data_IF_945309848882
#
_entry.id   IF_945309848882
#
_cell.length_a   1.000
_cell.length_b   1.000
_cell.length_c   1.000
_cell.angle_alpha   90.00
_cell.angle_beta   90.00
_cell.angle_gamma   90.00
#
_symmetry.space_group_name_H-M   'P 1'
#
loop_
_entity.id
_entity.type
_entity.pdbx_description
1 polymer ?
#
# COMPACT_ATOMS: atom_id res chain seq x y z
N UNK A 1 19.51 -20.46 4.82
CA UNK A 1 20.10 -19.03 4.84
C UNK A 1 19.48 -18.38 3.56
N UNK A 2 17.89 -17.97 4.45
CA UNK A 2 17.50 -16.92 3.42
C UNK A 2 17.82 -15.79 2.67
N UNK A 3 18.28 -15.79 1.74
CA UNK A 3 18.68 -14.18 1.13
C UNK A 3 17.80 -13.42 1.68
N UNK A 4 18.68 -11.95 2.49
CA UNK A 4 17.99 -11.52 3.14
C UNK A 4 17.90 -10.07 1.99
N UNK A 5 18.21 -10.32 0.94
CA UNK A 5 17.82 -9.26 0.18
C UNK A 5 16.18 -8.82 -0.54
N UNK A 6 15.07 -9.17 0.69
CA UNK A 6 14.09 -9.04 0.41
C UNK A 6 13.48 -7.83 0.96
N UNK A 7 13.44 -6.65 0.46
CA UNK A 7 12.74 -5.44 1.10
C UNK A 7 11.59 -5.75 2.40
N UNK A 8 11.85 -5.15 3.66
CA UNK A 8 11.28 -5.02 4.41
C UNK A 8 10.11 -3.75 4.39
N UNK A 9 9.06 -4.60 3.20
CA UNK A 9 8.26 -3.19 3.21
C UNK A 9 7.68 -2.97 4.86
N UNK A 10 7.36 -2.68 5.54
CA UNK A 10 6.88 -2.34 6.54
C UNK A 10 5.47 -1.22 5.83
N UNK A 11 4.38 -2.31 6.16
CA UNK A 11 3.65 -1.64 5.52
C UNK A 11 2.39 -1.28 6.34
N UNK A 12 2.77 0.30 7.18
CA UNK A 12 2.08 0.79 8.00
C UNK A 12 1.56 1.87 7.55
N UNK A 13 0.50 1.61 7.25
CA UNK A 13 -0.52 3.46 7.36
C UNK A 13 0.15 3.38 8.14
N UNK A 14 0.85 4.58 8.18
CA UNK A 14 1.45 5.86 9.27
C UNK A 14 0.24 6.29 9.62
N UNK A 15 -0.81 6.07 10.45
CA UNK A 15 -2.07 6.66 11.27
C UNK A 15 -1.50 8.24 11.41
N UNK A 16 -2.68 9.09 10.44
CA UNK A 16 -2.51 10.59 11.02
C UNK A 16 -2.43 11.07 12.49
N UNK A 17 -2.79 9.54 13.67
CA UNK A 17 -2.59 9.91 15.02
C UNK A 17 -0.79 10.06 15.17
N UNK A 18 -0.27 8.98 14.70
CA UNK A 18 1.24 8.94 15.01
C UNK A 18 2.30 10.28 15.13
N UNK A 19 3.08 10.43 15.66
CA UNK A 19 4.01 11.25 15.60
C UNK A 19 4.68 11.16 14.84
N UNK A 20 5.31 12.21 13.80
CA UNK A 20 6.16 11.81 12.37
C UNK A 20 7.67 12.16 13.02
N UNK A 21 8.34 12.73 14.16
CA UNK A 21 9.50 12.03 14.41
C UNK A 21 9.94 10.57 14.70
N UNK A 22 8.99 10.15 15.76
CA UNK A 22 8.70 8.86 16.31
C UNK A 22 9.12 7.90 15.11
N UNK A 23 8.01 7.93 13.66
CA UNK A 23 8.30 7.44 12.88
C UNK A 23 9.26 7.32 11.91
N UNK A 24 9.90 8.95 11.64
CA UNK A 24 11.10 9.12 10.87
C UNK A 24 12.05 8.49 11.42
N UNK A 25 12.49 8.12 12.94
CA UNK A 25 13.45 7.54 13.91
C UNK A 25 13.57 6.21 13.90
N UNK A 26 12.32 5.77 14.08
CA UNK A 26 11.60 4.25 13.91
C UNK A 26 12.48 3.31 12.28
N UNK A 27 12.12 4.23 11.68
CA UNK A 27 12.13 3.93 10.16
C UNK A 27 14.14 4.00 9.82
N UNK A 28 14.31 4.91 10.02
CA UNK A 28 15.98 5.11 10.15
C UNK A 28 16.72 4.22 11.21
N UNK A 29 15.96 4.17 12.03
CA UNK A 29 16.80 3.02 13.23
C UNK A 29 16.62 1.61 12.69
N UNK A 30 15.53 0.96 11.92
CA UNK A 30 15.75 0.06 10.88
C UNK A 30 16.35 -0.49 9.79
N UNK A 31 16.64 1.12 9.20
CA UNK A 31 17.53 1.06 7.82
C UNK A 31 18.95 1.43 8.22
N UNK A 32 19.06 1.86 9.73
CA UNK A 32 20.45 1.33 10.12
C UNK A 32 21.01 0.32 10.26
N UNK A 33 19.95 -0.88 10.90
CA UNK A 33 20.25 -2.47 10.57
C UNK A 33 20.15 -3.16 9.18
N UNK A 34 19.51 -2.46 8.12
CA UNK A 34 19.17 -3.26 7.23
C UNK A 34 18.75 -2.13 5.87
N UNK A 35 19.99 -1.39 5.46
CA UNK A 35 20.00 -0.40 4.53
C UNK A 35 19.47 -0.72 3.22
N UNK A 36 18.67 0.43 2.82
CA UNK A 36 18.14 0.46 1.48
C UNK A 36 16.84 -0.84 1.63
N UNK A 37 16.53 -1.38 2.81
CA UNK A 37 15.85 -2.45 2.73
C UNK A 37 14.34 -1.86 3.20
N UNK A 38 14.30 -0.12 3.47
CA UNK A 38 13.13 0.37 4.31
C UNK A 38 12.23 1.16 3.21
N UNK A 39 11.03 1.27 3.06
CA UNK A 39 9.98 2.20 3.05
C UNK A 39 9.17 2.67 3.40
N UNK A 40 8.39 4.04 3.34
CA UNK A 40 7.10 4.10 4.39
C UNK A 40 6.20 4.15 3.05
N UNK A 41 4.64 3.67 3.90
CA UNK A 41 3.99 3.54 3.05
C UNK A 41 2.76 4.65 4.02
N UNK A 42 2.79 6.44 3.13
CA UNK A 42 1.74 7.05 4.41
C UNK A 42 0.24 6.89 3.91
N UNK A 43 0.06 6.79 5.05
CA UNK A 43 -1.97 6.60 5.00
C UNK A 43 -2.47 7.47 6.21
N UNK A 44 -3.57 8.05 5.54
CA UNK A 44 -4.91 8.61 6.49
C UNK A 44 -5.71 7.79 7.66
N UNK A 45 -5.42 6.27 7.42
CA UNK A 45 -6.20 5.28 8.45
C UNK A 45 -7.56 4.79 7.82
N UNK A 46 -7.78 3.69 7.96
CA UNK A 46 -8.99 3.19 7.19
C UNK A 46 -10.09 3.18 8.74
N UNK A 47 -9.54 3.62 10.11
CA UNK A 47 -10.10 3.19 11.26
C UNK A 47 -10.29 4.63 12.32
N UNK A 48 -11.10 4.79 12.83
CA UNK A 48 -11.63 6.00 13.39
C UNK A 48 -11.13 6.51 14.64
N UNK A 49 -10.88 5.19 15.55
CA UNK A 49 -10.94 4.73 16.90
C UNK A 49 -9.52 5.38 17.46
N UNK A 50 -8.38 5.19 16.05
CA UNK A 50 -7.32 6.82 16.54
C UNK A 50 -7.27 7.77 16.73
N UNK A 51 -8.39 8.75 15.82
CA UNK A 51 -8.64 10.19 16.10
C UNK A 51 -9.22 10.50 17.69
N UNK A 52 -10.13 9.58 18.40
CA UNK A 52 -10.31 9.81 19.69
C UNK A 52 -9.58 9.88 20.95
N UNK A 53 -8.62 8.71 20.86
CA UNK A 53 -7.81 7.86 21.26
C UNK A 53 -6.06 9.13 21.58
N UNK A 54 -6.21 9.81 20.21
CA UNK A 54 -4.82 10.39 19.98
C UNK A 54 -5.47 12.11 20.30
N UNK A 55 -6.46 12.10 20.46
CA UNK A 55 -7.36 13.50 21.09
C UNK A 55 -7.16 14.21 19.60
N UNK A 56 -7.52 13.69 18.52
CA UNK A 56 -8.07 14.77 16.95
C UNK A 56 -9.09 14.41 16.86
N UNK A 57 -10.04 15.56 15.81
CA UNK A 57 -10.36 15.77 15.45
C UNK A 57 -11.00 15.33 13.70
N UNK A 58 -11.87 14.42 13.26
CA UNK A 58 -12.03 13.69 12.07
C UNK A 58 -12.33 14.93 10.80
N UNK A 59 -13.09 16.29 11.84
CA UNK A 59 -13.02 17.06 10.72
C UNK A 59 -11.68 17.72 9.54
N UNK A 60 -10.56 17.42 10.73
CA UNK A 60 -9.17 17.72 10.25
C UNK A 60 -8.22 16.48 9.83
N UNK A 61 -9.23 15.49 9.20
CA UNK A 61 -8.56 14.24 8.44
C UNK A 61 -7.46 14.46 7.78
N UNK A 62 -8.20 15.77 6.70
CA UNK A 62 -7.12 15.22 5.43
C UNK A 62 -6.22 16.58 5.67
N UNK A 63 -6.04 18.10 6.63
CA UNK A 63 -5.43 18.76 7.19
C UNK A 63 -4.21 18.36 7.83
N UNK A 64 -4.97 17.65 8.93
CA UNK A 64 -3.81 16.34 9.72
C UNK A 64 -3.07 15.67 8.63
N UNK A 65 -3.20 15.01 7.65
CA UNK A 65 -2.50 14.19 7.12
C UNK A 65 -1.35 14.96 5.93
N UNK A 66 -1.72 15.89 5.52
CA UNK A 66 -0.96 16.74 4.83
C UNK A 66 0.08 17.50 5.31
N UNK A 67 -0.30 18.45 6.45
CA UNK A 67 0.50 18.68 6.88
C UNK A 67 2.13 18.06 7.71
N UNK A 68 1.40 17.04 8.64
CA UNK A 68 2.17 15.36 8.81
C UNK A 68 3.30 15.10 7.94
N UNK A 69 2.12 14.78 6.77
CA UNK A 69 3.08 14.14 5.47
C UNK A 69 4.40 15.88 4.80
N UNK A 70 4.06 16.48 4.49
CA UNK A 70 4.94 17.36 4.36
C UNK A 70 5.91 17.71 5.22
N UNK A 71 5.87 17.86 6.56
CA UNK A 71 7.02 17.60 7.96
C UNK A 71 7.68 16.64 7.24
N UNK A 72 7.63 15.27 7.46
CA UNK A 72 8.11 14.11 7.17
C UNK A 72 8.98 13.86 5.64
N UNK A 73 8.57 14.92 4.80
CA UNK A 73 9.12 14.42 3.38
C UNK A 73 10.41 15.74 4.06
N UNK A 74 10.03 16.59 4.72
CA UNK A 74 10.82 17.28 4.80
C UNK A 74 12.02 17.06 5.98
N UNK A 75 11.47 16.73 6.75
CA UNK A 75 12.75 15.78 7.91
C UNK A 75 13.53 14.92 7.23
N UNK A 76 12.89 13.87 6.31
CA UNK A 76 13.30 13.01 5.17
C UNK A 76 14.84 13.36 4.39
N UNK A 77 14.71 14.69 3.96
CA UNK A 77 15.16 15.15 3.14
C UNK A 77 16.74 15.84 3.69
N UNK A 78 16.13 16.89 4.55
CA UNK A 78 16.82 17.48 5.17
C UNK A 78 17.60 17.26 6.76
N UNK A 79 18.72 17.06 6.84
CA UNK A 79 19.42 16.79 8.15
C UNK A 79 19.32 17.61 9.50
N UNK A 80 19.37 19.22 9.03
CA UNK A 80 19.10 19.77 10.08
C UNK A 80 17.51 20.69 9.78
N UNK A 81 16.48 20.65 10.67
CA UNK A 81 14.76 20.76 10.52
C UNK A 81 14.83 22.46 10.88
N UNK A 82 13.91 23.26 10.28
CA UNK A 82 13.51 24.39 10.35
C UNK A 82 12.00 24.11 10.29
N UNK A 83 11.39 24.11 10.73
CA UNK A 83 9.64 24.15 10.71
C UNK A 83 8.46 24.99 11.33
N UNK A 84 8.22 25.65 10.42
CA UNK A 84 6.91 27.01 11.50
C UNK A 84 6.32 26.14 12.49
N UNK A 85 5.37 26.84 13.41
CA UNK A 85 4.40 26.16 13.77
C UNK A 85 3.69 26.16 12.87
N UNK A 86 2.78 25.33 12.88
CA UNK A 86 1.66 24.58 11.86
C UNK A 86 0.46 24.27 13.32
N UNK A 87 -0.88 23.98 12.54
CA UNK A 87 -2.10 23.77 13.43
C UNK A 87 -1.56 22.52 14.15
N UNK A 88 -1.12 21.08 13.37
CA UNK A 88 -0.64 19.93 13.86
C UNK A 88 0.63 19.58 14.29
N UNK A 89 1.60 20.69 14.19
CA UNK A 89 2.92 20.30 14.17
C UNK A 89 3.66 20.78 14.75
N UNK A 90 4.60 21.14 15.79
CA UNK A 90 4.98 22.35 16.41
C UNK A 90 6.04 22.79 15.52
N UNK A 91 6.56 23.80 16.32
CA UNK A 91 8.03 24.50 15.70
C UNK A 91 8.81 23.79 15.83
N UNK A 92 10.09 23.88 15.00
CA UNK A 92 10.92 23.07 15.04
C UNK A 92 12.33 24.72 14.44
N UNK A 93 12.96 24.41 15.12
CA UNK A 93 14.21 25.49 15.17
C UNK A 93 15.67 24.97 14.93
N UNK A 94 15.65 24.91 13.62
CA UNK A 94 17.81 24.58 13.44
C UNK A 94 17.88 23.04 14.17
N UNK A 95 16.71 21.93 14.74
CA UNK A 95 17.16 20.89 14.71
C UNK A 95 17.61 19.56 14.36
N UNK A 96 18.44 19.04 14.32
CA UNK A 96 18.64 17.26 13.99
C UNK A 96 17.96 16.09 14.50
N UNK A 97 17.47 15.44 13.33
CA UNK A 97 16.28 14.57 14.13
C UNK A 97 17.08 13.29 13.65
N UNK A 98 17.36 12.26 14.73
CA UNK A 98 18.72 11.07 14.55
C UNK A 98 17.76 10.00 15.34
N UNK A 99 18.19 8.75 14.68
CA UNK A 99 19.22 8.58 14.00
C UNK A 99 19.25 9.16 12.08
N UNK A 100 20.00 9.00 11.52
CA UNK A 100 20.04 9.42 10.08
C UNK A 100 20.60 8.24 9.12
N UNK A 101 19.22 8.47 7.71
CA UNK A 101 19.96 7.41 6.53
C UNK A 101 20.93 8.13 5.85
N UNK A 102 21.30 7.30 5.61
CA UNK A 102 22.41 7.81 4.33
C UNK A 102 21.75 8.29 2.90
N UNK A 103 20.43 7.81 2.82
CA UNK A 103 20.13 7.90 1.77
C UNK A 103 18.32 8.24 2.05
N UNK A 104 17.71 8.91 1.24
CA UNK A 104 16.07 9.73 1.83
C UNK A 104 15.38 8.27 1.49
N UNK A 105 14.73 7.90 2.89
CA UNK A 105 13.73 6.20 3.02
C UNK A 105 12.98 6.65 1.89
N UNK A 106 12.81 5.88 1.08
CA UNK A 106 11.97 5.77 -0.09
C UNK A 106 10.08 6.14 0.68
N UNK A 107 9.21 6.81 0.05
CA UNK A 107 8.12 7.13 0.77
C UNK A 107 7.00 7.45 -0.43
N UNK A 108 6.16 6.38 0.02
CA UNK A 108 4.97 6.45 -1.06
C UNK A 108 3.16 6.76 -0.36
N UNK A 109 2.52 7.30 -1.21
CA UNK A 109 1.12 7.65 -0.50
C UNK A 109 0.05 6.66 -0.73
N UNK A 110 -0.35 5.98 0.44
CA UNK A 110 -1.43 5.06 -0.15
C UNK A 110 -2.97 5.86 0.00
N UNK A 111 -3.69 5.50 -0.57
CA UNK A 111 -5.25 6.29 -0.78
C UNK A 111 -5.97 5.25 -1.56
N UNK A 112 -7.94 4.97 -0.75
CA UNK A 112 -8.50 4.37 -0.41
C UNK A 112 -9.42 4.77 -1.97
N UNK A 113 -8.66 6.06 -3.07
CA UNK A 113 -9.08 6.09 -4.58
C UNK A 113 -9.92 7.48 -4.22
N UNK A 114 -9.57 8.46 -3.59
CA UNK A 114 -9.80 9.92 -3.53
C UNK A 114 -8.78 10.66 -4.93
N UNK A 115 -9.91 11.29 -6.19
CA UNK A 115 -9.36 12.41 -6.62
C UNK A 115 -8.34 13.60 -6.05
N UNK A 116 -8.53 13.88 -4.92
CA UNK A 116 -7.75 14.93 -4.78
C UNK A 116 -6.36 13.95 -3.99
N UNK A 117 -6.62 12.97 -3.51
CA UNK A 117 -5.26 12.37 -2.78
C UNK A 117 -4.44 11.99 -3.90
N UNK A 118 -5.17 11.84 -5.31
CA UNK A 118 -4.73 11.06 -6.61
C UNK A 118 -3.72 12.21 -7.12
N UNK A 119 -4.27 13.44 -7.28
CA UNK A 119 -4.00 14.96 -7.44
C UNK A 119 -2.57 15.23 -6.78
N UNK A 120 -2.95 15.45 -5.11
CA UNK A 120 -2.05 16.04 -4.32
C UNK A 120 -0.75 14.82 -4.70
N UNK A 121 -0.81 13.52 -4.86
CA UNK A 121 0.35 12.98 -4.49
C UNK A 121 1.42 12.90 -6.21
N UNK A 122 0.46 12.80 -7.11
CA UNK A 122 1.20 13.10 -8.14
C UNK A 122 2.14 14.67 -8.31
N UNK A 123 1.69 15.57 -7.81
CA UNK A 123 2.26 16.90 -7.96
C UNK A 123 3.46 17.03 -6.92
N UNK A 124 3.37 15.99 -5.68
CA UNK A 124 4.49 15.56 -4.42
C UNK A 124 5.19 14.86 -5.65
N UNK A 125 4.95 13.99 -6.61
CA UNK A 125 6.10 13.70 -7.48
C UNK A 125 6.20 12.26 -6.84
N UNK A 126 5.80 11.76 -5.79
CA UNK A 126 5.33 10.72 -4.90
C UNK A 126 5.14 9.46 -5.24
N UNK A 127 5.52 8.18 -5.21
CA UNK A 127 4.66 7.03 -5.43
C UNK A 127 3.11 6.91 -5.44
N UNK A 128 2.54 6.17 -5.84
CA UNK A 128 0.85 5.82 -5.25
C UNK A 128 0.43 3.87 -5.05
N UNK A 129 0.06 4.34 -3.61
CA UNK A 129 -0.59 2.65 -3.65
C UNK A 129 -2.09 2.86 -3.26
N UNK A 130 -2.77 2.50 -4.74
CA UNK A 130 -4.05 2.32 -4.20
C UNK A 130 -4.56 1.21 -3.38
N UNK A 131 -5.26 1.35 -2.11
CA UNK A 131 -6.27 0.68 -1.69
C UNK A 131 -7.94 -0.11 -2.13
N UNK A 132 -7.17 -1.59 -2.80
CA UNK A 132 -8.69 -1.65 -3.39
C UNK A 132 -8.94 -2.66 -2.86
N UNK A 133 -10.15 -2.85 -2.23
CA UNK A 133 -10.36 -3.23 -1.39
C UNK A 133 -11.51 -4.50 -1.44
N UNK A 134 -12.54 -3.24 -2.12
CA UNK A 134 -13.70 -3.60 -2.70
C UNK A 134 -13.93 -3.84 -4.00
N UNK A 135 -15.02 -3.84 -4.69
CA UNK A 135 -15.71 -3.83 -6.02
C UNK A 135 -14.62 -4.98 -7.12
N UNK A 136 -14.39 -4.22 -8.26
CA UNK A 136 -13.61 -4.38 -9.68
C UNK A 136 -12.45 -3.61 -9.50
N UNK A 137 -11.34 -4.08 -9.32
CA UNK A 137 -10.10 -3.16 -9.58
C UNK A 137 -9.96 -2.07 -10.75
N UNK A 138 -10.74 -2.70 -11.87
CA UNK A 138 -10.54 -1.86 -12.74
C UNK A 138 -10.85 -1.05 -13.07
N UNK A 139 -12.16 -0.66 -11.52
CA UNK A 139 -12.55 0.71 -11.75
C UNK A 139 -11.41 2.39 -11.62
N UNK A 140 -10.35 1.26 -10.84
CA UNK A 140 -9.45 2.48 -10.71
C UNK A 140 -8.72 3.10 -11.63
N UNK A 141 -8.93 2.51 -13.13
CA UNK A 141 -8.09 2.90 -14.10
C UNK A 141 -8.02 4.22 -14.95
N UNK A 142 -9.16 5.00 -14.37
CA UNK A 142 -9.43 6.72 -14.31
C UNK A 142 -8.77 7.61 -13.31
N UNK A 143 -8.45 7.26 -12.58
CA UNK A 143 -7.48 7.15 -11.15
C UNK A 143 -6.20 7.06 -11.94
N UNK A 144 -5.87 6.10 -12.29
CA UNK A 144 -4.06 5.81 -12.33
C UNK A 144 -4.06 6.89 -13.48
N UNK A 145 -4.81 6.96 -14.87
CA UNK A 145 -4.56 8.06 -15.68
C UNK A 145 -4.72 9.34 -15.17
N UNK A 146 -5.42 9.76 -14.84
CA UNK A 146 -5.27 10.83 -14.01
C UNK A 146 -3.98 11.15 -13.28
N UNK A 147 -3.83 10.41 -11.98
CA UNK A 147 -2.28 10.55 -11.48
C UNK A 147 -1.22 10.46 -12.41
N UNK A 148 -1.26 9.58 -13.61
CA UNK A 148 0.20 9.91 -14.46
C UNK A 148 -0.22 11.19 -15.70
N UNK A 149 -1.11 11.56 -15.67
CA UNK A 149 -1.62 12.69 -16.24
C UNK A 149 -1.16 14.19 -15.46
N UNK A 150 -1.29 14.25 -14.14
CA UNK A 150 -0.78 15.00 -13.40
C UNK A 150 0.70 15.55 -13.12
N UNK A 151 0.69 13.73 -12.97
CA UNK A 151 2.53 14.37 -12.64
C UNK A 151 2.85 14.57 -13.83
N UNK A 152 3.04 14.03 -15.40
CA UNK A 152 3.68 14.70 -16.72
C UNK A 152 3.45 16.26 -16.94
N UNK A 153 2.30 16.75 -16.34
CA UNK A 153 1.89 17.48 -16.28
C UNK A 153 2.93 18.89 -15.43
N UNK A 154 3.06 18.21 -14.43
CA UNK A 154 3.80 19.37 -13.56
C UNK A 154 5.47 19.00 -13.20
N UNK A 155 6.21 18.01 -14.47
CA UNK A 155 7.23 17.69 -14.95
C UNK A 155 7.64 16.85 -13.95
N UNK A 156 7.45 15.70 -12.86
CA UNK A 156 7.71 14.60 -12.36
C UNK A 156 8.07 13.35 -13.19
N UNK A 157 9.04 12.83 -12.67
CA UNK A 157 9.77 11.89 -13.85
C UNK A 157 9.44 10.41 -13.64
N UNK A 158 7.66 9.73 -13.98
CA UNK A 158 7.09 9.04 -13.74
C UNK A 158 7.79 7.43 -13.78
N UNK A 159 9.06 7.31 -13.94
CA UNK A 159 10.20 6.64 -13.96
C UNK A 159 10.62 6.13 -12.42
N UNK A 160 10.55 6.89 -11.76
CA UNK A 160 11.02 7.17 -10.39
C UNK A 160 9.27 7.17 -9.61
N UNK A 161 8.16 7.02 -9.90
CA UNK A 161 6.63 7.02 -9.75
C UNK A 161 6.19 5.43 -9.55
N UNK A 162 6.30 4.47 -8.91
CA UNK A 162 6.02 3.27 -9.10
C UNK A 162 4.07 3.62 -8.50
N UNK A 163 3.43 2.90 -9.52
CA UNK A 163 2.47 2.61 -9.43
C UNK A 163 1.85 1.12 -8.45
N UNK A 164 1.13 1.14 -7.79
CA UNK A 164 1.16 -0.03 -6.80
C UNK A 164 -0.76 -0.03 -6.43
N UNK A 165 -0.90 -1.40 -6.12
CA UNK A 165 -2.33 -1.64 -5.65
C UNK A 165 -1.77 -2.56 -4.33
N UNK A 166 -3.02 -2.54 -2.99
CA UNK A 166 -3.02 -3.31 -2.01
C UNK A 166 -4.79 -3.81 -2.21
N UNK A 167 -4.61 -5.19 -1.83
CA UNK A 167 -5.93 -5.94 -1.58
C UNK A 167 -5.39 -6.77 -0.66
N UNK A 168 -6.81 -7.10 0.10
CA UNK A 168 -7.18 -8.45 1.02
C UNK A 168 -6.95 -9.60 0.02
N UNK A 169 -6.21 -10.52 0.71
CA UNK A 169 -6.29 -12.02 0.16
C UNK A 169 -5.55 -13.06 1.39
N UNK A 170 -5.68 -14.26 0.85
CA UNK A 170 -5.85 -15.38 1.80
C UNK A 170 -5.06 -16.79 0.54
N UNK A 171 -3.86 -17.25 1.41
CA UNK A 171 -3.63 -18.29 0.39
C UNK A 171 -3.55 -19.65 1.20
N UNK A 172 -4.24 -21.01 0.46
CA UNK A 172 -3.82 -22.03 1.24
C UNK A 172 -3.65 -23.11 -0.47
N UNK A 173 -2.83 -24.45 -0.14
CA UNK A 173 -3.02 -25.27 -1.42
C UNK A 173 -3.51 -26.05 -1.71
N UNK A 174 -5.28 -25.90 -1.08
CA UNK A 174 -6.70 -26.13 -1.40
C UNK A 174 -7.02 -25.50 -1.06
N UNK A 175 -7.85 -24.78 -2.36
CA UNK A 175 -7.83 -23.17 -3.06
C UNK A 175 -10.01 -23.14 -2.44
N UNK A 176 -10.48 -24.52 -2.32
CA UNK A 176 -11.92 -24.04 -1.51
C UNK A 176 -11.45 -24.41 0.11
N UNK A 177 -11.01 -24.72 0.73
CA UNK A 177 -10.48 -24.41 1.63
C UNK A 177 -10.25 -23.40 2.06
N UNK A 178 -8.99 -22.44 1.34
CA UNK A 178 -9.02 -20.77 1.35
C UNK A 178 -9.88 -20.21 1.34
N UNK A 179 -11.09 -20.34 0.33
CA UNK A 179 -12.47 -19.43 -0.04
C UNK A 179 -13.05 -19.75 1.38
N UNK A 180 -13.06 -21.11 2.14
CA UNK A 180 -14.22 -21.60 3.27
C UNK A 180 -13.72 -20.31 4.79
N UNK A 181 -12.08 -20.73 4.65
CA UNK A 181 -11.47 -20.11 5.90
C UNK A 181 -11.59 -18.79 5.75
N UNK A 182 -11.40 -17.92 4.84
CA UNK A 182 -11.06 -16.53 4.67
C UNK A 182 -12.76 -15.89 4.70
N UNK A 183 -13.37 -16.68 4.61
CA UNK A 183 -14.80 -15.94 4.40
C UNK A 183 -15.22 -15.04 5.74
N UNK A 184 -15.48 -16.27 7.31
CA UNK A 184 -15.82 -15.67 8.22
C UNK A 184 -15.29 -14.30 9.05
N UNK A 185 -13.18 -14.50 8.90
CA UNK A 185 -12.74 -13.32 8.86
C UNK A 185 -12.93 -12.21 8.33
N UNK A 186 -13.27 -11.99 7.28
CA UNK A 186 -13.69 -10.82 6.51
C UNK A 186 -14.91 -10.79 6.73
N UNK A 187 -15.84 -11.39 7.04
CA UNK A 187 -17.33 -11.02 7.22
C UNK A 187 -17.01 -9.85 8.18
N UNK A 188 -15.93 -10.53 9.73
CA UNK A 188 -16.14 -9.88 10.57
C UNK A 188 -15.85 -8.72 10.57
N UNK A 189 -14.28 -8.33 9.72
CA UNK A 189 -13.76 -7.25 9.78
C UNK A 189 -15.11 -6.11 9.17
N UNK A 190 -15.38 -6.35 7.81
CA UNK A 190 -16.49 -5.51 6.59
C UNK A 190 -17.71 -5.04 7.62
N UNK A 191 -18.43 -6.02 8.48
CA UNK A 191 -19.58 -5.81 9.54
C UNK A 191 -19.04 -5.00 10.50
N UNK A 192 -17.63 -5.12 11.00
CA UNK A 192 -17.03 -3.71 12.20
C UNK A 192 -17.06 -2.46 10.88
N UNK A 193 -16.39 -2.77 10.07
CA UNK A 193 -16.49 -0.79 9.45
C UNK A 193 -17.63 -0.47 8.82
N UNK A 194 -18.37 -1.41 8.92
CA UNK A 194 -20.13 -1.16 8.56
C UNK A 194 -20.61 -0.36 9.68
N UNK A 195 -20.25 -0.50 10.97
CA UNK A 195 -20.66 0.08 11.69
C UNK A 195 -20.44 1.61 11.97
N UNK A 196 -19.25 1.54 11.76
CA UNK A 196 -18.20 3.39 11.49
C UNK A 196 -18.93 3.65 10.13
N UNK A 197 -19.08 3.57 9.14
CA UNK A 197 -19.27 3.84 7.87
C UNK A 197 -20.49 3.70 7.48
N UNK A 198 -21.68 4.33 7.28
CA UNK A 198 -22.82 4.13 7.14
C UNK A 198 -23.04 3.81 5.23
N UNK A 199 -22.05 3.56 4.73
CA UNK A 199 -21.81 3.69 3.31
C UNK A 199 -21.74 1.77 3.00
N UNK A 200 -20.92 1.57 3.56
CA UNK A 200 -20.74 0.10 4.21
C UNK A 200 -21.81 -0.57 4.26
N UNK A 201 -22.33 -1.65 3.56
CA UNK A 201 -23.16 -2.95 3.97
C UNK A 201 -22.42 -3.66 4.80
N UNK A 202 -22.88 -4.97 5.64
CA UNK A 202 -21.97 -6.04 5.87
C UNK A 202 -22.39 -6.92 4.56
N UNK A 203 -21.31 -7.82 5.17
CA UNK A 203 -21.10 -8.97 4.12
C UNK A 203 -22.02 -10.56 3.67
N UNK A 204 -22.41 -10.66 3.08
CA UNK A 204 -23.26 -11.99 2.58
C UNK A 204 -22.32 -12.77 2.04
N UNK A 205 -22.73 -14.32 2.38
CA UNK A 205 -21.16 -15.42 1.86
C UNK A 205 -21.86 -15.18 0.11
N UNK A 206 -22.65 -14.66 -0.32
CA UNK A 206 -22.80 -14.55 -2.04
C UNK A 206 -21.90 -13.70 -2.28
N UNK A 207 -22.09 -11.99 -1.84
CA UNK A 207 -20.89 -11.41 -1.57
C UNK A 207 -19.72 -11.27 -1.97
N UNK A 208 -19.16 -12.17 -0.99
CA UNK A 208 -17.96 -12.30 -0.80
C UNK A 208 -17.23 -13.56 -1.48
N UNK A 209 -18.01 -14.28 -2.08
CA UNK A 209 -17.72 -15.16 -3.51
C UNK A 209 -17.93 -14.12 -4.75
N UNK A 210 -18.82 -13.06 -4.46
CA UNK A 210 -18.54 -12.32 -6.16
C UNK A 210 -16.95 -11.34 -5.70
N UNK A 211 -16.56 -10.89 -4.24
CA UNK A 211 -15.34 -10.29 -4.29
C UNK A 211 -14.37 -11.53 -4.17
N UNK A 212 -14.01 -11.95 -4.28
CA UNK A 212 -13.33 -13.50 -4.01
C UNK A 212 -13.18 -13.89 -5.46
N UNK A 213 -14.31 -13.65 -6.48
CA UNK A 213 -14.19 -13.61 -7.86
C UNK A 213 -13.31 -13.50 -9.16
N UNK A 214 -13.23 -13.79 -10.39
CA UNK A 214 -12.09 -13.25 -10.94
C UNK A 214 -12.19 -12.17 -11.14
N UNK A 215 -13.58 -11.35 -11.04
CA UNK A 215 -13.32 -9.99 -11.15
C UNK A 215 -13.37 -8.96 -9.73
N UNK A 216 -13.24 -9.83 -8.82
CA UNK A 216 -13.31 -9.11 -7.11
C UNK A 216 -12.04 -8.73 -6.84
N UNK A 217 -12.18 -7.62 -5.83
CA UNK A 217 -10.99 -6.75 -5.32
C UNK A 217 -10.37 -8.29 -4.04
N UNK A 218 -10.93 -9.09 -3.51
CA UNK A 218 -10.18 -10.26 -2.92
C UNK A 218 -9.46 -11.22 -3.30
N UNK A 219 -8.62 -11.77 -2.72
CA UNK A 219 -7.52 -12.33 -3.55
C UNK A 219 -7.26 -13.77 -3.16
N UNK A 220 -7.93 -15.06 -3.34
CA UNK A 220 -8.49 -15.98 -2.11
C UNK A 220 -8.11 -16.86 -3.45
N UNK A 221 -7.25 -18.20 -2.70
CA UNK A 221 -7.65 -19.16 -3.51
C UNK A 221 -6.40 -20.20 -3.38
N UNK A 222 -5.69 -20.94 -3.88
CA UNK A 222 -4.35 -21.46 -4.19
C UNK A 222 -3.35 -20.44 -4.95
N UNK A 223 -1.97 -20.91 -5.10
CA UNK A 223 -0.97 -20.02 -5.78
C UNK A 223 -1.47 -20.08 -7.32
N UNK A 224 -1.50 -20.78 -8.05
CA UNK A 224 -2.11 -20.27 -9.30
C UNK A 224 -3.29 -19.03 -9.63
N UNK A 225 -4.21 -19.36 -8.42
CA UNK A 225 -5.68 -18.75 -8.78
C UNK A 225 -5.11 -17.40 -8.33
N UNK A 226 -4.15 -17.16 -7.50
CA UNK A 226 -3.69 -15.88 -7.04
C UNK A 226 -2.46 -14.69 -7.67
N UNK A 227 -2.06 -15.89 -8.12
CA UNK A 227 -0.72 -15.43 -9.25
C UNK A 227 -1.74 -14.82 -10.40
N UNK A 228 -2.45 -15.29 -11.27
CA UNK A 228 -3.31 -15.60 -12.55
C UNK A 228 -3.92 -14.11 -12.28
N UNK A 229 -4.84 -13.86 -11.07
CA UNK A 229 -5.52 -13.32 -10.39
C UNK A 229 -4.83 -11.11 -10.46
N UNK A 230 -3.23 -11.46 -9.81
CA UNK A 230 -2.68 -10.49 -9.52
C UNK A 230 -1.98 -9.39 -11.19
N UNK A 231 -1.50 -11.02 -11.83
CA UNK A 231 -1.06 -10.54 -12.95
C UNK A 231 -2.28 -10.09 -13.88
N UNK A 232 -3.11 -10.23 -14.06
CA UNK A 232 -4.53 -9.63 -14.49
C UNK A 232 -4.48 -8.59 -14.27
N UNK A 233 -4.35 -7.87 -12.91
CA UNK A 233 -5.01 -6.27 -12.29
C UNK A 233 -3.90 -5.74 -12.33
N UNK A 234 -2.79 -6.04 -12.10
CA UNK A 234 -1.21 -5.66 -12.98
C UNK A 234 -1.08 -4.80 -13.91
N UNK A 235 -1.38 -5.56 -15.04
CA UNK A 235 -1.22 -5.34 -16.45
C UNK A 235 -2.52 -4.68 -16.66
N UNK A 236 -3.67 -4.62 -16.62
CA UNK A 236 -4.97 -3.99 -17.22
C UNK A 236 -4.91 -2.55 -16.28
N UNK A 237 -4.33 -2.50 -15.58
CA UNK A 237 -3.98 -1.49 -14.58
C UNK A 237 -2.61 -0.51 -14.66
N UNK A 238 -1.73 -1.45 -15.65
CA UNK A 238 -0.57 -1.24 -15.76
C UNK A 238 0.27 -0.70 -14.17
N UNK A 239 0.51 -1.77 -13.29
CA UNK A 239 1.10 -1.54 -12.24
C UNK A 239 2.51 -2.03 -12.21
N UNK A 240 3.09 -1.58 -11.27
CA UNK A 240 4.77 -2.03 -11.13
C UNK A 240 4.48 -3.15 -9.83
N UNK A 241 4.22 -2.88 -8.73
CA UNK A 241 3.94 -3.58 -7.64
C UNK A 241 2.24 -3.56 -7.49
N UNK A 242 2.06 -5.08 -6.44
CA UNK A 242 1.44 -5.63 -5.52
C UNK A 242 1.36 -5.84 -4.55
N UNK A 243 0.98 -5.59 -3.02
CA UNK A 243 0.35 -5.92 -2.08
C UNK A 243 -0.25 -6.55 -1.78
N UNK A 244 -0.43 -7.69 -1.21
CA UNK A 244 -1.27 -8.21 -0.67
C UNK A 244 -1.62 -8.46 1.26
N UNK A 245 -2.46 -8.43 1.71
CA UNK A 245 -2.72 -8.22 2.85
C UNK A 245 -3.00 -9.35 2.99
N UNK A 246 -2.61 -10.13 3.61
CA UNK A 246 -2.80 -11.64 3.91
C UNK A 246 -3.52 -12.09 5.54
N UNK A 247 -3.59 -11.47 6.42
CA UNK A 247 -3.96 -11.39 7.87
C UNK A 247 -4.71 -10.42 8.18
N UNK A 248 -5.84 -11.02 8.24
CA UNK A 248 -7.44 -9.78 8.95
C UNK A 248 -8.03 -10.54 10.00
N UNK A 249 -8.56 -9.74 10.97
CA UNK A 249 -9.31 -9.99 11.78
C UNK A 249 -8.53 -11.27 12.79
N UNK A 250 -8.98 -12.14 13.69
CA UNK A 250 -8.38 -13.24 14.21
C UNK A 250 -8.54 -14.30 13.24
N UNK A 251 -6.78 -14.38 13.06
CA UNK A 251 -6.46 -15.78 12.41
C UNK A 251 -5.62 -16.65 12.91
N UNK A 252 -5.66 -17.92 12.78
CA UNK A 252 -4.51 -19.15 13.15
C UNK A 252 -3.36 -18.81 13.18
N UNK A 253 -1.88 -18.18 13.96
CA UNK A 253 -0.37 -18.08 13.61
C UNK A 253 -0.22 -19.02 12.57
N UNK A 254 -0.18 -20.20 12.57
CA UNK A 254 0.16 -20.88 11.66
C UNK A 254 -0.48 -21.05 10.34
N UNK A 255 -1.52 -20.65 9.93
CA UNK A 255 -2.42 -20.67 8.85
C UNK A 255 -1.81 -19.80 8.28
N UNK A 256 -1.58 -18.68 8.72
CA UNK A 256 -0.99 -17.02 8.31
C UNK A 256 0.76 -17.23 8.27
N UNK A 257 1.51 -18.17 9.04
CA UNK A 257 2.62 -17.95 8.62
C UNK A 257 2.65 -18.85 7.27
N UNK A 258 1.71 -20.28 6.97
CA UNK A 258 1.90 -20.87 5.67
C UNK A 258 1.36 -20.05 4.36
N UNK A 259 0.30 -19.51 4.73
CA UNK A 259 -0.02 -18.59 3.72
C UNK A 259 1.35 -17.47 3.39
N UNK A 260 1.80 -16.71 3.94
CA UNK A 260 3.31 -16.08 3.79
C UNK A 260 3.87 -17.03 3.27
N UNK A 261 3.95 -18.30 3.43
CA UNK A 261 5.27 -19.00 2.72
C UNK A 261 4.79 -19.30 1.26
N UNK A 262 3.59 -19.68 1.52
CA UNK A 262 2.83 -20.13 -0.26
C UNK A 262 2.89 -18.42 -1.07
N UNK A 263 2.45 -17.52 -0.69
CA UNK A 263 3.03 -16.50 -1.17
C UNK A 263 4.26 -15.51 -1.75
N UNK A 264 5.52 -15.97 -0.86
CA UNK A 264 6.38 -15.68 -1.08
C UNK A 264 7.20 -16.82 -1.98
N UNK A 265 6.98 -17.94 -2.05
CA UNK A 265 8.05 -19.03 -2.52
C UNK A 265 7.10 -19.80 -3.82
N UNK A 266 5.76 -19.12 -3.81
CA UNK A 266 4.99 -19.54 -4.98
C UNK A 266 3.93 -18.67 -5.76
N UNK A 267 3.83 -17.75 -5.22
CA UNK A 267 2.71 -17.03 -5.72
C UNK A 267 3.92 -15.83 -6.47
N UNK A 268 4.97 -14.75 -5.88
CA UNK A 268 5.62 -14.17 -6.05
C UNK A 268 6.32 -14.69 -7.34
N UNK A 269 7.20 -15.50 -7.23
CA UNK A 269 8.19 -15.94 -8.33
C UNK A 269 7.38 -16.05 -9.96
N UNK A 270 6.35 -16.76 -9.28
CA UNK A 270 5.00 -16.54 -11.16
C UNK A 270 4.67 -15.02 -11.89
N UNK A 271 4.59 -14.34 -10.97
CA UNK A 271 4.43 -13.07 -11.28
C UNK A 271 5.34 -12.42 -11.69
N UNK A 272 6.86 -12.88 -11.08
CA UNK A 272 8.21 -12.14 -11.30
C UNK A 272 8.40 -12.46 -12.85
N UNK A 273 8.19 -13.94 -13.06
CA UNK A 273 8.83 -14.51 -14.13
C UNK A 273 7.90 -14.07 -15.38
N UNK A 274 6.43 -14.10 -15.16
CA UNK A 274 5.87 -13.47 -16.36
C UNK A 274 6.14 -12.18 -16.53
N UNK A 275 6.16 -10.97 -16.04
CA UNK A 275 6.24 -9.84 -15.68
C UNK A 275 8.24 -9.81 -16.91
N UNK A 276 8.82 -10.33 -16.40
CA UNK A 276 10.10 -10.73 -16.93
C UNK A 276 10.07 -11.23 -18.74
N UNK A 277 9.61 -12.32 -18.87
CA UNK A 277 9.08 -13.11 -20.07
C UNK A 277 8.37 -11.96 -20.72
N UNK A 278 7.60 -10.95 -20.29
CA UNK A 278 6.97 -10.00 -21.09
C UNK A 278 7.65 -9.06 -21.61
N UNK A 279 8.50 -8.64 -20.70
CA UNK A 279 9.68 -7.31 -20.66
C UNK A 279 10.47 -7.64 -21.90
N UNK A 280 10.83 -8.57 -21.42
CA UNK A 280 12.07 -9.54 -22.83
C UNK A 280 11.27 -9.59 -23.92
N UNK A 281 10.08 -10.35 -24.49
CA UNK A 281 9.35 -10.28 -25.41
C UNK A 281 8.98 -8.87 -26.25
N UNK A 282 8.47 -7.75 -25.20
CA UNK A 282 8.60 -6.52 -25.98
C UNK A 282 9.76 -5.72 -26.28
N UNK A 283 11.14 -6.34 -25.89
CA UNK A 283 12.28 -5.70 -26.38
C UNK A 283 12.47 -6.22 -27.23
N UNK A 284 12.35 -7.67 -27.48
CA UNK A 284 12.86 -8.33 -28.94
C UNK A 284 11.42 -7.85 -30.25
N UNK A 285 10.76 -7.08 -30.09
CA UNK A 285 9.88 -6.79 -30.88
C UNK A 285 10.13 -5.62 -31.43
N UNK A 286 10.93 -4.22 -30.17
CA UNK A 286 11.43 -3.23 -31.04
C UNK A 286 12.46 -3.15 -31.62
N UNK A 287 12.97 -4.21 -31.47
CA UNK A 287 14.69 -4.86 -32.07
C UNK A 287 14.44 -5.72 -33.95
N UNK A 288 13.17 -5.73 -33.79
CA UNK A 288 12.74 -6.02 -35.10
C UNK A 288 12.22 -5.14 -36.00
N UNK A 289 11.33 -4.02 -35.35
CA UNK A 289 11.21 -2.50 -35.92
C UNK A 289 12.32 -1.55 -36.52
N UNK A 290 13.36 -2.37 -36.30
CA UNK A 290 14.35 -0.55 -36.33
C UNK A 290 15.64 -1.94 -37.46
#
# INVERSE_FOLDING_TARGET
MYPLNKILKSLHNIHVSYDHFRVYEQYATIDAIAPGRVEIMAGRGSFTEAFDLFGYDLENYDELFIEKLEMLLKMNKEEILDWPKGKFTPRVDHKGIYPRTKKPIPISVATGGSIESTIRTAELGLPIVYAIIGGDPLHFKPLIKLYRRVAEKVGNDLTKMPIAAHSWGWLNHDKDKAIKDYFYPTKLLVDQISTERPQWTGMTYEQYLEAVGENGAIFVGDSETVANKIIKVMEKLGLTRFYLHLPIASMPHEDVMDAIRIYGEEVVPKVKTYFQKKTEQDRLKLKWKN
#
